data_IF_374717778960
#
_entry.id   IF_374717778960
#
_cell.length_a   1.000
_cell.length_b   1.000
_cell.length_c   1.000
_cell.angle_alpha   90.00
_cell.angle_beta   90.00
_cell.angle_gamma   90.00
#
_symmetry.space_group_name_H-M   'P 1'
#
loop_
_entity.id
_entity.type
_entity.pdbx_description
1 polymer ?
#
# COMPACT_ATOMS: atom_id res chain seq x y z
N UNK A 1 -55.68 41.81 11.72
CA UNK A 1 -54.65 41.06 11.13
C UNK A 1 -53.01 40.96 12.40
N UNK A 2 -52.78 39.53 12.82
CA UNK A 2 -51.58 39.82 13.57
C UNK A 2 -50.34 39.40 12.73
N UNK A 3 -49.64 40.45 12.37
CA UNK A 3 -48.20 39.98 11.75
C UNK A 3 -47.70 39.31 12.93
N UNK A 4 -47.35 37.97 12.71
CA UNK A 4 -46.05 37.52 13.49
C UNK A 4 -44.80 37.61 13.18
N UNK A 5 -44.15 38.55 13.64
CA UNK A 5 -42.77 39.28 13.33
C UNK A 5 -42.17 38.24 13.86
N UNK A 6 -40.75 37.84 12.66
CA UNK A 6 -39.72 36.86 13.35
C UNK A 6 -39.42 37.24 14.35
N UNK A 7 -38.73 36.49 15.11
CA UNK A 7 -38.45 36.87 16.64
C UNK A 7 -36.56 36.72 16.71
N UNK A 8 -35.87 37.90 16.79
CA UNK A 8 -35.18 37.72 17.10
C UNK A 8 -33.87 36.63 17.50
N UNK A 9 -34.67 35.61 18.30
CA UNK A 9 -34.33 33.97 18.93
C UNK A 9 -34.37 33.37 17.49
N UNK A 10 -35.46 33.23 16.83
CA UNK A 10 -35.33 32.70 15.63
C UNK A 10 -34.90 32.91 14.81
N UNK A 11 -33.77 33.77 14.52
CA UNK A 11 -33.17 33.72 13.32
C UNK A 11 -31.88 33.84 14.05
N UNK A 12 -31.52 33.98 15.15
CA UNK A 12 -30.14 33.42 16.02
C UNK A 12 -30.07 32.02 16.21
N UNK A 13 -30.97 31.27 16.30
CA UNK A 13 -31.36 29.72 15.98
C UNK A 13 -31.02 29.56 14.86
N UNK A 14 -31.42 29.82 13.81
CA UNK A 14 -31.33 29.84 12.33
C UNK A 14 -29.83 29.50 12.12
N UNK A 15 -29.11 31.29 12.43
CA UNK A 15 -28.17 30.94 12.25
C UNK A 15 -26.90 29.93 13.03
N UNK A 16 -27.82 29.37 14.23
CA UNK A 16 -26.36 28.67 15.21
C UNK A 16 -26.60 27.33 14.45
N UNK A 17 -27.84 27.27 13.78
CA UNK A 17 -27.99 25.37 13.19
C UNK A 17 -27.41 25.37 11.92
N UNK A 18 -27.46 26.59 11.02
CA UNK A 18 -26.69 26.22 9.98
C UNK A 18 -25.24 26.64 10.09
N UNK A 19 -24.62 27.00 11.07
CA UNK A 19 -22.52 27.10 11.36
C UNK A 19 -22.60 25.71 12.33
N UNK A 20 -23.53 24.87 13.10
CA UNK A 20 -23.00 23.60 13.37
C UNK A 20 -23.20 22.86 12.13
N UNK A 21 -24.45 22.88 11.34
CA UNK A 21 -24.34 22.08 10.04
C UNK A 21 -23.26 22.13 9.01
N UNK A 22 -22.61 23.41 9.06
CA UNK A 22 -21.34 23.26 8.20
C UNK A 22 -20.12 22.75 8.50
N UNK A 23 -19.95 23.15 9.77
CA UNK A 23 -19.17 22.59 10.84
C UNK A 23 -18.77 20.98 10.43
N UNK A 24 -20.10 20.27 10.87
CA UNK A 24 -20.13 18.92 10.73
C UNK A 24 -19.81 18.47 9.08
N UNK A 25 -19.93 19.38 8.37
CA UNK A 25 -19.92 18.75 6.56
C UNK A 25 -18.24 19.27 6.65
N UNK A 26 -17.58 19.92 6.75
CA UNK A 26 -16.34 20.36 6.68
C UNK A 26 -15.15 18.78 7.18
N UNK A 27 -15.61 18.36 8.40
CA UNK A 27 -15.00 17.00 8.95
C UNK A 27 -15.30 15.78 7.95
N UNK A 28 -16.65 15.58 7.48
CA UNK A 28 -16.40 14.51 6.67
C UNK A 28 -16.23 14.25 5.43
N UNK A 29 -15.58 15.05 5.20
CA UNK A 29 -14.64 15.19 3.70
C UNK A 29 -13.31 14.95 3.50
N UNK A 30 -13.11 13.28 3.31
CA UNK A 30 -11.56 13.11 3.52
C UNK A 30 -10.35 14.49 2.86
N UNK A 31 -9.22 14.41 3.49
CA UNK A 31 -8.36 15.19 2.61
C UNK A 31 -7.93 15.00 1.65
N UNK A 32 -7.29 15.78 0.64
CA UNK A 32 -6.76 14.65 -0.85
C UNK A 32 -5.61 14.24 -0.54
N UNK A 33 -4.82 14.24 0.52
CA UNK A 33 -4.07 13.37 1.24
C UNK A 33 -4.36 12.39 1.32
N UNK A 34 -5.36 11.83 1.91
CA UNK A 34 -6.02 10.65 2.71
C UNK A 34 -6.66 9.90 1.27
N UNK A 35 -7.57 10.35 0.53
CA UNK A 35 -7.86 9.94 -0.71
C UNK A 35 -6.59 9.31 -1.75
N UNK A 36 -5.28 10.34 -2.17
CA UNK A 36 -4.38 9.73 -2.79
C UNK A 36 -3.52 8.82 -1.63
N UNK A 37 -3.59 8.60 -0.38
CA UNK A 37 -3.33 7.69 -0.05
C UNK A 37 -4.12 6.63 -0.23
N UNK A 38 -5.16 6.13 0.14
CA UNK A 38 -6.29 5.27 -0.37
C UNK A 38 -5.88 4.34 -1.48
N UNK A 39 -5.89 5.32 -2.41
CA UNK A 39 -5.72 4.67 -3.94
C UNK A 39 -4.81 4.26 -4.21
N UNK A 40 -3.47 4.81 -3.52
CA UNK A 40 -2.08 4.14 -3.82
C UNK A 40 -1.68 2.35 -3.15
N UNK A 41 -2.64 2.55 -1.69
CA UNK A 41 -2.75 1.24 -1.71
C UNK A 41 -3.64 0.04 -2.10
N UNK A 42 -4.68 1.13 -2.45
CA UNK A 42 -5.63 -0.21 -3.58
C UNK A 42 -5.17 -0.48 -4.48
N UNK A 43 -3.99 0.32 -5.51
CA UNK A 43 -3.57 -0.19 -6.46
C UNK A 43 -2.24 -1.04 -6.06
N UNK A 44 -1.78 -0.84 -4.84
CA UNK A 44 -0.94 -1.93 -4.58
C UNK A 44 -1.76 -3.43 -4.06
N UNK A 45 -3.02 -3.44 -3.37
CA UNK A 45 -3.37 -4.53 -3.34
C UNK A 45 -3.74 -5.20 -4.12
N UNK A 46 -4.41 -4.76 -5.47
CA UNK A 46 -4.92 -5.02 -6.85
C UNK A 46 -3.76 -5.77 -7.58
N UNK A 47 -2.50 -5.03 -7.22
CA UNK A 47 -1.20 -5.95 -8.27
C UNK A 47 -0.39 -6.93 -7.40
N UNK A 48 -0.80 -7.05 -5.90
CA UNK A 48 -0.53 -8.18 -5.92
C UNK A 48 -1.58 -9.16 -5.47
N UNK A 49 -2.37 -9.00 -5.10
CA UNK A 49 -3.59 -10.44 -5.84
C UNK A 49 -3.20 -11.07 -7.13
N UNK A 50 -3.17 -9.96 -8.10
CA UNK A 50 -2.66 -10.68 -9.47
C UNK A 50 -1.60 -11.20 -9.37
N UNK A 51 -0.89 -10.51 -9.23
CA UNK A 51 0.70 -11.24 -8.92
C UNK A 51 1.09 -12.62 -8.02
N UNK A 52 0.02 -12.87 -7.45
CA UNK A 52 0.01 -14.27 -6.31
C UNK A 52 -0.98 -14.95 -7.03
N UNK A 53 -1.87 -14.74 -7.37
CA UNK A 53 -2.90 -15.63 -8.68
C UNK A 53 -1.96 -16.17 -9.48
N UNK A 54 -0.77 -14.85 -10.31
CA UNK A 54 -0.28 -15.53 -11.53
C UNK A 54 0.87 -16.43 -10.71
N UNK A 55 1.13 -16.10 -10.21
CA UNK A 55 2.41 -17.44 -8.82
C UNK A 55 1.73 -18.61 -8.69
N UNK A 56 0.84 -18.53 -8.16
CA UNK A 56 -0.47 -20.06 -8.01
C UNK A 56 -0.80 -20.72 -9.10
N UNK A 57 -0.94 -20.11 -10.19
CA UNK A 57 -1.20 -20.58 -11.43
C UNK A 57 0.04 -20.87 -12.25
N UNK A 58 1.48 -20.34 -12.55
CA UNK A 58 2.65 -20.44 -13.22
C UNK A 58 3.89 -21.19 -12.27
N UNK A 59 3.92 -21.32 -10.95
CA UNK A 59 4.66 -22.28 -10.03
C UNK A 59 6.25 -21.43 -9.75
N UNK A 60 5.61 -19.86 -10.32
CA UNK A 60 6.63 -18.78 -10.13
C UNK A 60 7.52 -18.34 -9.00
N UNK A 61 8.39 -17.97 -8.42
CA UNK A 61 8.48 -17.01 -7.38
C UNK A 61 8.64 -15.83 -7.58
N UNK A 62 8.28 -14.93 -7.03
CA UNK A 62 8.22 -13.69 -7.10
C UNK A 62 7.90 -12.71 -6.00
N UNK A 63 8.70 -11.28 -6.32
CA UNK A 63 9.39 -10.82 -4.92
C UNK A 63 8.92 -9.16 -5.41
N UNK A 64 8.85 -8.46 -4.13
CA UNK A 64 8.41 -7.09 -4.39
C UNK A 64 9.51 -6.18 -3.37
N UNK A 65 9.83 -5.63 -4.56
CA UNK A 65 11.17 -4.39 -4.07
C UNK A 65 10.19 -2.69 -3.80
N UNK A 66 10.30 -2.44 -2.51
CA UNK A 66 10.09 -1.85 -1.88
C UNK A 66 10.52 -0.22 -1.80
N UNK A 67 10.38 0.67 -2.45
CA UNK A 67 11.02 1.97 -2.10
C UNK A 67 10.23 3.17 -1.28
N UNK A 68 10.80 3.87 -0.48
CA UNK A 68 9.89 5.56 -0.34
C UNK A 68 8.89 5.98 -1.37
N UNK A 69 9.21 6.06 -2.41
CA UNK A 69 8.78 6.87 -3.25
C UNK A 69 7.90 5.53 -4.49
N UNK A 70 8.29 4.71 -4.45
CA UNK A 70 8.11 3.25 -5.21
C UNK A 70 7.93 1.99 -5.31
N UNK A 71 7.52 1.21 -5.77
CA UNK A 71 7.53 -0.48 -5.98
C UNK A 71 7.60 -1.12 -6.80
N UNK A 72 7.94 -1.89 -6.70
CA UNK A 72 8.02 -2.96 -8.16
C UNK A 72 8.39 -4.75 -8.24
N UNK A 73 7.35 -5.10 -8.75
CA UNK A 73 7.11 -6.31 -8.80
C UNK A 73 8.29 -6.99 -9.48
N UNK A 74 9.21 -8.03 -8.75
CA UNK A 74 10.02 -8.83 -9.62
C UNK A 74 9.72 -10.33 -9.54
N UNK A 75 10.34 -10.97 -10.73
CA UNK A 75 10.13 -12.50 -11.28
C UNK A 75 11.62 -13.01 -10.73
N UNK A 76 11.67 -14.15 -9.84
CA UNK A 76 12.94 -15.13 -9.92
C UNK A 76 12.96 -15.92 -11.41
N UNK A 77 14.31 -15.71 -11.95
CA UNK A 77 14.60 -16.47 -13.58
C UNK A 77 15.80 -16.94 -13.32
N UNK A 78 16.13 -18.61 -13.41
CA UNK A 78 17.34 -19.46 -13.65
C UNK A 78 18.38 -18.09 -14.29
N UNK A 79 19.54 -18.02 -14.04
CA UNK A 79 20.42 -17.40 -14.76
C UNK A 79 20.58 -17.84 -15.78
N UNK A 80 20.99 -17.61 -17.21
CA UNK A 80 21.24 -17.99 -18.63
C UNK A 80 22.91 -18.02 -18.23
N UNK A 81 23.24 -18.90 -18.77
CA UNK A 81 25.26 -19.23 -19.05
C UNK A 81 25.75 -17.72 -19.62
N UNK A 82 24.66 -17.15 -20.34
CA UNK A 82 25.45 -16.08 -21.19
C UNK A 82 25.44 -14.82 -20.75
N UNK A 83 24.48 -14.62 -19.92
CA UNK A 83 24.80 -13.40 -19.06
C UNK A 83 25.98 -13.26 -18.02
N UNK A 84 26.27 -11.98 -17.72
CA UNK A 84 27.61 -11.76 -16.77
C UNK A 84 26.84 -12.24 -15.60
N UNK A 85 27.88 -13.19 -14.89
CA UNK A 85 27.35 -13.44 -13.44
C UNK A 85 27.19 -11.79 -12.59
N UNK A 86 25.94 -11.87 -11.92
CA UNK A 86 25.82 -10.67 -11.27
C UNK A 86 26.16 -11.18 -9.77
N UNK A 87 27.57 -10.45 -9.37
CA UNK A 87 27.78 -10.70 -8.48
C UNK A 87 27.80 -9.89 -7.05
N UNK A 88 26.29 -9.53 -7.09
CA UNK A 88 26.01 -8.35 -6.18
C UNK A 88 25.09 -9.16 -5.24
N UNK A 89 25.08 -10.29 -5.10
CA UNK A 89 24.16 -11.31 -4.58
C UNK A 89 24.03 -13.15 -4.64
N UNK A 90 24.60 -13.53 -3.75
CA UNK A 90 25.01 -14.84 -3.45
C UNK A 90 24.35 -15.93 -2.62
N UNK A 91 22.81 -15.04 -2.67
CA UNK A 91 21.70 -15.61 -1.37
C UNK A 91 20.96 -16.60 -2.61
N UNK A 92 20.76 -16.79 -3.84
CA UNK A 92 20.49 -17.24 -4.43
C UNK A 92 21.16 -18.07 -5.87
N UNK A 93 22.19 -18.81 -5.92
CA UNK A 93 22.86 -18.95 -6.63
C UNK A 93 22.15 -19.39 -7.82
N UNK A 94 22.60 -19.31 -8.75
CA UNK A 94 22.17 -19.54 -10.10
C UNK A 94 21.09 -18.99 -10.66
N UNK A 95 20.33 -17.98 -10.21
CA UNK A 95 18.94 -17.24 -9.93
C UNK A 95 18.93 -15.84 -9.94
N UNK A 96 18.70 -15.13 -10.95
CA UNK A 96 18.16 -13.49 -10.86
C UNK A 96 17.25 -13.21 -10.54
N UNK A 97 16.76 -12.18 -9.87
CA UNK A 97 15.71 -10.88 -10.00
C UNK A 97 15.50 -10.31 -11.41
N UNK A 98 14.64 -10.48 -11.84
CA UNK A 98 14.41 -9.25 -12.78
C UNK A 98 12.84 -8.73 -12.63
N UNK A 99 12.70 -7.33 -13.12
CA UNK A 99 11.63 -6.37 -12.89
C UNK A 99 10.73 -7.63 -13.80
N UNK A 100 9.56 -7.72 -13.37
CA UNK A 100 8.59 -8.13 -14.01
C UNK A 100 8.04 -7.51 -14.88
N UNK A 101 7.93 -7.48 -16.42
CA UNK A 101 7.14 -6.72 -17.44
C UNK A 101 5.85 -6.55 -16.82
N UNK A 102 5.48 -5.42 -17.31
CA UNK A 102 3.91 -4.63 -17.10
C UNK A 102 3.33 -5.33 -18.54
N UNK A 103 2.18 -6.36 -18.65
CA UNK A 103 1.44 -7.08 -19.25
C UNK A 103 -0.22 -6.48 -19.15
N UNK A 104 -0.88 -7.30 -19.04
CA UNK A 104 -2.35 -6.93 -18.59
C UNK A 104 -2.38 -6.09 -17.24
N UNK A 105 -1.86 -6.17 -16.23
CA UNK A 105 -1.59 -5.25 -15.44
C UNK A 105 0.02 -4.55 -14.67
N UNK A 106 -0.37 -3.45 -14.02
CA UNK A 106 1.21 -2.49 -13.65
C UNK A 106 1.96 -3.95 -12.36
N UNK A 107 3.40 -3.48 -13.04
CA UNK A 107 4.03 -4.24 -11.71
C UNK A 107 5.07 -3.58 -11.16
N UNK A 108 4.47 -2.07 -11.18
CA UNK A 108 5.31 -1.22 -10.82
C UNK A 108 4.41 -0.07 -10.37
N UNK A 109 4.58 0.91 -9.20
CA UNK A 109 4.09 1.88 -8.96
C UNK A 109 4.87 2.93 -8.17
N UNK A 110 4.37 3.65 -8.70
CA UNK A 110 5.35 5.65 -7.77
C UNK A 110 3.93 5.93 -6.66
N UNK A 111 4.70 6.34 -5.53
CA UNK A 111 4.01 7.27 -4.55
C UNK A 111 4.22 8.90 -5.40
N UNK A 112 2.81 9.69 -5.41
CA UNK A 112 2.75 10.63 -5.93
C UNK A 112 2.72 11.73 -4.35
N UNK A 113 2.21 11.28 -3.77
CA UNK A 113 2.41 12.21 -2.32
C UNK A 113 2.85 11.23 -0.82
N UNK A 114 3.73 11.61 0.13
CA UNK A 114 4.50 10.51 0.72
C UNK A 114 5.44 9.67 1.02
N UNK A 115 5.32 8.76 1.77
CA UNK A 115 6.72 7.75 1.65
C UNK A 115 6.26 7.00 2.06
N UNK A 116 6.73 5.60 1.30
CA UNK A 116 5.85 4.32 1.49
C UNK A 116 7.57 3.54 3.11
N UNK A 117 6.70 2.85 4.12
CA UNK A 117 7.76 2.06 4.59
C UNK A 117 7.27 1.19 4.91
N UNK A 118 8.05 -0.04 4.58
CA UNK A 118 7.94 -1.56 4.93
C UNK A 118 8.57 -2.01 6.57
N UNK A 119 7.55 -2.60 7.14
CA UNK A 119 7.23 -2.99 8.95
C UNK A 119 7.10 -4.73 8.71
N UNK A 120 8.34 -4.94 9.08
CA UNK A 120 8.12 -7.09 8.81
C UNK A 120 7.93 -7.36 10.25
N UNK A 121 7.26 -8.46 10.83
CA UNK A 121 7.34 -9.23 12.19
C UNK A 121 8.61 -9.01 12.73
N UNK A 122 8.39 -9.49 14.13
CA UNK A 122 9.50 -8.87 15.18
C UNK A 122 10.64 -8.33 14.84
N UNK A 123 10.13 -7.27 14.37
CA UNK A 123 11.00 -5.75 14.28
C UNK A 123 12.32 -6.06 13.21
N UNK A 124 12.21 -6.81 12.23
CA UNK A 124 13.18 -6.33 11.74
C UNK A 124 13.23 -5.04 10.73
N UNK A 125 14.80 -4.72 10.92
CA UNK A 125 15.23 -3.62 10.26
C UNK A 125 15.17 -3.78 8.39
N UNK A 126 14.09 -2.88 8.07
CA UNK A 126 13.84 -2.72 7.04
C UNK A 126 14.64 -1.79 5.99
N UNK A 127 15.60 -2.01 5.04
CA UNK A 127 16.04 -1.13 4.70
C UNK A 127 16.20 -1.37 2.98
N UNK A 128 15.79 -0.17 2.46
CA UNK A 128 15.65 -0.50 0.66
C UNK A 128 16.78 -0.58 0.12
N UNK A 129 16.21 -1.55 -0.93
CA UNK A 129 17.57 -1.62 -1.79
C UNK A 129 16.83 -2.23 -3.48
N UNK A 130 17.29 -2.49 -4.39
CA UNK A 130 17.29 -3.58 -5.33
C UNK A 130 16.19 -4.42 -5.37
N UNK A 131 16.99 -5.64 -4.40
CA UNK A 131 16.82 -6.73 -4.56
C UNK A 131 14.75 -6.66 -3.55
N UNK A 132 14.09 -7.95 -3.66
CA UNK A 132 13.04 -8.06 -2.94
C UNK A 132 13.14 -8.21 -1.97
N UNK A 133 12.37 -6.96 -1.00
CA UNK A 133 12.33 -7.23 0.56
C UNK A 133 11.16 -8.42 0.90
N UNK A 134 9.89 -8.29 0.06
CA UNK A 134 9.03 -9.17 0.27
C UNK A 134 9.04 -10.46 -0.97
N UNK A 135 8.86 -11.74 -0.35
CA UNK A 135 8.48 -13.01 -1.04
C UNK A 135 7.04 -13.30 -1.42
N UNK A 136 6.76 -13.35 -2.37
CA UNK A 136 5.78 -14.41 -2.83
C UNK A 136 5.52 -16.04 -3.36
N UNK A 137 5.79 -16.75 -2.72
CA UNK A 137 5.76 -18.11 -3.19
C UNK A 137 4.95 -18.76 -3.86
N UNK A 138 5.25 -19.58 -4.94
CA UNK A 138 4.91 -20.32 -5.87
C UNK A 138 3.13 -20.96 -4.71
N UNK A 139 3.66 -21.72 -3.40
CA UNK A 139 2.09 -22.27 -2.77
C UNK A 139 1.43 -21.31 -2.21
N UNK A 140 0.88 -19.61 -2.60
CA UNK A 140 0.40 -18.50 -2.46
C UNK A 140 0.67 -17.99 -0.76
N UNK A 141 1.87 -18.69 -0.80
CA UNK A 141 2.36 -18.32 0.95
C UNK A 141 2.89 -16.67 0.24
N UNK A 142 3.11 -15.87 1.37
CA UNK A 142 3.78 -14.39 1.52
C UNK A 142 4.38 -13.95 2.37
N UNK A 143 5.67 -13.66 2.20
CA UNK A 143 6.20 -12.92 3.92
C UNK A 143 5.81 -12.42 4.05
N UNK A 144 4.94 -12.34 5.42
CA UNK A 144 4.25 -11.50 6.47
C UNK A 144 4.82 -9.60 6.10
N UNK A 145 4.27 -8.78 6.28
CA UNK A 145 4.62 -7.39 6.10
C UNK A 145 3.34 -6.57 6.51
N UNK A 146 3.64 -5.56 7.23
CA UNK A 146 2.81 -4.03 7.43
C UNK A 146 3.35 -2.98 6.10
N UNK A 147 2.97 -2.73 5.16
CA UNK A 147 2.84 -1.62 4.40
C UNK A 147 2.19 -0.14 4.61
N UNK A 148 3.17 0.75 4.86
CA UNK A 148 2.22 1.92 5.43
C UNK A 148 2.43 3.06 4.56
N UNK A 149 2.07 4.20 4.88
CA UNK A 149 2.20 5.32 4.07
C UNK A 149 2.00 6.49 4.98
N UNK A 150 3.27 7.38 4.77
CA UNK A 150 3.48 8.19 5.59
C UNK A 150 2.93 8.30 7.50
N UNK A 151 3.16 6.84 7.53
CA UNK A 151 3.07 6.29 8.99
C UNK A 151 1.39 6.49 9.61
N UNK A 152 0.59 6.60 9.13
CA UNK A 152 -1.18 6.93 8.89
C UNK A 152 -1.90 5.88 8.36
N UNK A 153 -1.60 5.90 6.91
CA UNK A 153 -2.34 4.95 6.25
C UNK A 153 -1.69 3.79 5.92
N UNK A 154 -2.08 2.36 6.29
CA UNK A 154 -1.47 1.14 5.95
C UNK A 154 -2.19 -0.03 5.71
N UNK A 155 -1.34 -1.07 5.14
CA UNK A 155 -2.22 -2.35 5.18
C UNK A 155 -1.14 -3.09 5.95
N UNK A 156 -1.89 -4.47 6.47
CA UNK A 156 -1.10 -5.72 6.86
C UNK A 156 -1.44 -6.87 6.31
N UNK A 157 0.06 -7.46 5.91
CA UNK A 157 -0.51 -9.28 4.46
C UNK A 157 -0.06 -9.95 5.21
N UNK A 158 -0.64 -10.82 5.84
CA UNK A 158 -0.23 -11.95 6.32
C UNK A 158 0.58 -13.37 5.90
N UNK A 159 0.70 -14.40 6.60
CA UNK A 159 1.76 -15.32 5.91
C UNK A 159 1.05 -16.42 4.73
N UNK A 160 -0.43 -15.97 4.31
CA UNK A 160 -1.23 -16.70 3.42
C UNK A 160 -1.79 -15.35 2.78
N UNK A 161 -1.39 -14.62 2.95
CA UNK A 161 -1.57 -12.88 1.78
C UNK A 161 -2.97 -12.46 1.76
N UNK A 162 -3.40 -12.53 3.28
CA UNK A 162 -4.63 -12.29 3.08
C UNK A 162 -4.42 -10.52 3.87
N UNK A 163 -4.86 -9.59 3.44
CA UNK A 163 -5.34 -8.51 3.74
C UNK A 163 -5.83 -7.81 4.56
N UNK A 164 -5.08 -6.95 5.58
CA UNK A 164 -6.11 -5.91 6.71
C UNK A 164 -5.86 -5.22 6.56
N UNK A 165 -6.33 -3.90 7.17
CA UNK A 165 -5.86 -2.65 7.59
C UNK A 165 -5.06 -2.85 8.61
N UNK A 166 -3.91 -1.81 7.81
CA UNK A 166 -2.95 -2.00 9.22
C UNK A 166 -3.35 -1.05 10.69
N UNK A 167 -3.93 -1.07 11.59
CA UNK A 167 -3.83 -0.85 12.76
C UNK A 167 -2.55 -0.19 13.26
N UNK A 168 -2.62 0.68 13.56
CA UNK A 168 -1.55 1.66 14.51
C UNK A 168 -1.44 0.95 16.06
N UNK A 169 -0.27 -0.40 15.94
CA UNK A 169 -0.30 -0.75 17.64
C UNK A 169 0.25 0.51 18.31
N UNK A 170 -1.13 1.33 18.77
CA UNK A 170 -0.72 2.06 20.01
C UNK A 170 0.27 1.97 21.12
N UNK A 171 1.63 1.64 20.83
CA UNK A 171 2.93 1.32 21.82
C UNK A 171 2.59 2.39 23.00
N UNK A 172 2.31 1.66 24.26
CA UNK A 172 2.33 2.13 25.38
C UNK A 172 3.19 3.09 26.09
#
# INVERSE_FOLDING_TARGET
MRQRGFTLLEMMLILLLMGVSASIVLLAFPTARDDDATQTLERFQTQLRVIRERGLQTGQFFGISVHPDRWQFMLLQPQDEREPENTSDNRWSGYHWQPLPADRVATAGQVAAGKLTLVFPHDAQWTPGEQPDVLLFPGGEVTPFQLLLDGTAGIAVDARGAVQPAQQDDTP
#
